data_IF_629774004414
#
_entry.id   IF_629774004414
#
_cell.length_a   1.000
_cell.length_b   1.000
_cell.length_c   1.000
_cell.angle_alpha   90.00
_cell.angle_beta   90.00
_cell.angle_gamma   90.00
#
_symmetry.space_group_name_H-M   'P 1'
#
loop_
_entity.id
_entity.type
_entity.pdbx_description
1 polymer ?
#
# COMPACT_ATOMS: atom_id res chain seq x y z
N UNK A 1 7.47 -16.19 11.85
CA UNK A 1 8.94 -16.47 10.56
C UNK A 1 9.59 -15.33 10.41
N UNK A 2 10.80 -15.98 9.66
CA UNK A 2 12.30 -14.64 8.76
C UNK A 2 12.52 -15.04 7.34
N UNK A 3 12.22 -14.33 6.66
CA UNK A 3 13.03 -14.53 4.96
C UNK A 3 12.65 -15.88 4.56
N UNK A 4 11.32 -16.36 5.08
CA UNK A 4 10.81 -17.66 4.01
C UNK A 4 10.52 -17.27 2.70
N UNK A 5 10.71 -18.05 1.83
CA UNK A 5 9.35 -18.29 0.35
C UNK A 5 8.46 -19.04 0.17
N UNK A 6 7.19 -18.95 0.29
CA UNK A 6 6.34 -19.83 -0.01
C UNK A 6 5.98 -19.38 -1.05
N UNK A 7 5.81 -20.38 -2.93
CA UNK A 7 5.23 -20.69 -3.67
C UNK A 7 4.27 -21.72 -4.28
N UNK A 8 3.23 -21.44 -4.54
CA UNK A 8 2.14 -21.96 -4.56
C UNK A 8 1.80 -22.38 -6.32
N UNK A 9 2.70 -22.17 -6.96
CA UNK A 9 2.01 -22.08 -8.44
C UNK A 9 2.08 -23.63 -9.02
N UNK A 10 1.29 -23.32 -9.53
CA UNK A 10 0.88 -25.39 -10.37
C UNK A 10 -0.66 -25.25 -9.12
N UNK A 11 -0.50 -24.87 -7.95
CA UNK A 11 -1.29 -25.70 -6.74
C UNK A 11 -2.35 -25.10 -6.81
N UNK A 12 -3.75 -25.93 -6.17
CA UNK A 12 -5.29 -25.28 -6.47
C UNK A 12 -5.46 -25.09 -4.55
N UNK A 13 -6.36 -23.71 -4.21
CA UNK A 13 -6.29 -23.61 -3.17
C UNK A 13 -5.60 -23.66 -2.41
N UNK A 14 -4.10 -22.71 -2.30
CA UNK A 14 -3.12 -22.92 -1.39
C UNK A 14 -3.06 -21.23 -0.91
N UNK A 15 -2.72 -21.22 0.25
CA UNK A 15 -2.52 -19.96 0.92
C UNK A 15 -1.20 -19.79 1.41
N UNK A 16 -0.54 -19.20 0.79
CA UNK A 16 1.28 -19.70 1.59
C UNK A 16 1.31 -19.39 2.78
N UNK A 17 0.72 -18.19 3.54
CA UNK A 17 1.08 -18.33 5.08
C UNK A 17 -0.37 -17.70 6.03
N UNK A 18 -0.97 -19.01 6.70
CA UNK A 18 -1.94 -18.64 7.38
C UNK A 18 -2.40 -18.52 8.84
N UNK A 19 -2.50 -17.61 9.76
CA UNK A 19 -2.32 -17.26 11.28
C UNK A 19 -3.83 -17.15 11.30
N UNK A 20 -4.76 -18.03 11.58
CA UNK A 20 -6.07 -17.26 12.34
C UNK A 20 -6.06 -16.57 13.82
N UNK A 21 -5.75 -15.37 13.21
CA UNK A 21 -5.93 -14.25 13.95
C UNK A 21 -3.93 -13.88 14.46
N UNK A 22 -3.28 -14.52 14.80
CA UNK A 22 -1.78 -14.28 15.35
C UNK A 22 -0.57 -15.57 14.79
N UNK A 23 0.05 -14.61 14.44
CA UNK A 23 1.81 -15.06 13.87
C UNK A 23 2.60 -13.30 13.02
N UNK A 24 3.42 -13.64 13.48
CA UNK A 24 4.11 -12.48 13.24
C UNK A 24 5.55 -13.14 11.36
N UNK A 25 5.56 -12.50 10.46
CA UNK A 25 6.54 -12.62 9.41
C UNK A 25 7.00 -11.11 9.00
N UNK A 26 8.13 -11.53 8.93
CA UNK A 26 9.82 -10.36 8.49
C UNK A 26 10.72 -10.60 7.02
N UNK A 27 10.29 -10.25 5.78
CA UNK A 27 10.84 -10.49 4.85
C UNK A 27 10.37 -11.24 4.25
N UNK A 28 8.93 -11.99 4.43
CA UNK A 28 8.94 -13.63 3.73
C UNK A 28 7.81 -13.12 2.16
N UNK A 29 8.18 -14.08 1.47
CA UNK A 29 7.89 -13.96 0.31
C UNK A 29 6.36 -14.95 0.12
N UNK A 30 5.04 -14.60 -0.51
CA UNK A 30 4.14 -15.53 -1.03
C UNK A 30 4.08 -14.78 -2.11
N UNK A 31 4.33 -15.84 -3.19
CA UNK A 31 4.04 -16.30 -4.95
C UNK A 31 3.26 -17.37 -5.52
N UNK A 32 2.20 -16.87 -6.25
CA UNK A 32 1.87 -17.42 -7.18
C UNK A 32 0.92 -18.41 -6.17
N UNK A 33 0.32 -18.54 -5.34
CA UNK A 33 -0.64 -18.88 -4.13
C UNK A 33 -2.19 -18.95 -5.04
N UNK A 34 -3.07 -19.43 -5.04
CA UNK A 34 -4.38 -19.88 -5.53
C UNK A 34 -5.67 -19.40 -4.76
N UNK A 35 -4.94 -18.87 -3.54
CA UNK A 35 -6.02 -18.29 -2.60
C UNK A 35 -5.74 -16.93 -1.94
N UNK A 36 -4.81 -16.94 -1.00
CA UNK A 36 -4.34 -16.07 -0.76
C UNK A 36 -2.52 -15.79 -0.43
N UNK A 37 -1.96 -14.66 -0.39
CA UNK A 37 -0.56 -14.51 -0.24
C UNK A 37 -0.25 -14.95 1.26
N UNK A 38 -0.60 -13.96 2.29
CA UNK A 38 -0.77 -14.01 3.44
C UNK A 38 -2.16 -13.99 4.01
N UNK A 39 -2.89 -14.68 5.05
CA UNK A 39 -3.53 -14.48 5.83
C UNK A 39 -3.32 -14.33 7.68
N UNK A 40 -3.96 -13.08 8.25
CA UNK A 40 -3.69 -12.73 9.39
C UNK A 40 -1.98 -12.22 10.16
N UNK A 41 -1.99 -12.06 10.67
CA UNK A 41 -0.65 -11.76 11.47
C UNK A 41 -0.12 -10.45 11.37
N UNK A 42 1.15 -9.84 12.14
CA UNK A 42 1.97 -9.04 12.00
C UNK A 42 2.95 -9.06 10.76
N UNK A 43 3.39 -8.65 10.10
CA UNK A 43 4.05 -8.24 8.85
C UNK A 43 4.59 -7.22 8.36
N UNK A 44 6.39 -7.15 8.85
CA UNK A 44 7.16 -6.48 8.27
C UNK A 44 7.86 -6.92 7.12
N UNK A 45 8.38 -6.16 6.07
CA UNK A 45 8.97 -6.16 4.74
C UNK A 45 8.73 -7.79 4.03
N UNK A 46 7.04 -7.53 4.21
CA UNK A 46 6.60 -8.99 3.01
C UNK A 46 6.43 -8.73 1.93
N UNK A 47 6.28 -9.41 1.04
CA UNK A 47 5.87 -9.43 -0.35
C UNK A 47 4.88 -11.17 -0.53
N UNK A 48 3.91 -9.99 -1.63
CA UNK A 48 2.89 -10.65 -2.06
C UNK A 48 2.60 -10.51 -3.50
N UNK A 49 2.70 -11.50 -4.73
CA UNK A 49 2.86 -11.48 -5.44
C UNK A 49 2.78 -13.03 -6.52
N UNK A 50 1.96 -12.11 -7.83
CA UNK A 50 1.37 -13.06 -8.48
C UNK A 50 0.75 -14.12 -7.96
N UNK A 51 -0.14 -13.70 -6.88
CA UNK A 51 -1.53 -14.37 -6.01
C UNK A 51 -2.62 -14.48 -6.72
N UNK A 52 -3.37 -15.64 -7.20
CA UNK A 52 -5.02 -16.05 -8.19
C UNK A 52 -5.44 -15.93 -6.73
N UNK A 53 -6.86 -15.40 -7.33
CA UNK A 53 -8.08 -16.03 -6.99
C UNK A 53 -8.20 -16.06 -5.80
N UNK A 54 -9.80 -15.99 -5.48
CA UNK A 54 -10.39 -16.13 -3.74
C UNK A 54 -9.91 -15.52 -2.48
N UNK A 55 -8.98 -14.45 -2.45
CA UNK A 55 -8.45 -13.40 -1.52
C UNK A 55 -7.75 -12.42 -2.34
N UNK A 56 -6.94 -12.30 -0.96
CA UNK A 56 -6.10 -11.33 -1.56
C UNK A 56 -4.42 -11.06 -1.38
N UNK A 57 -3.54 -10.14 -1.71
CA UNK A 57 -2.50 -10.47 -1.58
C UNK A 57 -1.79 -10.70 -0.13
N UNK A 58 -2.26 -9.52 0.68
CA UNK A 58 -2.58 -9.63 2.02
C UNK A 58 -4.26 -9.79 2.73
N UNK A 59 -4.76 -10.77 3.16
CA UNK A 59 -5.72 -10.77 3.78
C UNK A 59 -5.72 -10.53 5.27
N UNK A 60 -7.00 -10.01 6.15
CA UNK A 60 -6.97 -9.52 7.09
C UNK A 60 -6.00 -9.57 8.09
N UNK A 61 -4.94 -8.94 7.64
CA UNK A 61 -3.62 -9.24 8.18
C UNK A 61 -4.17 -7.97 9.63
N UNK A 62 -3.34 -8.11 11.02
CA UNK A 62 -3.20 -7.09 12.04
C UNK A 62 -2.85 -6.09 12.14
N UNK A 63 -1.46 -6.60 11.04
CA UNK A 63 -0.82 -5.08 10.99
C UNK A 63 0.50 -5.43 9.53
N UNK A 64 0.56 -4.09 8.50
CA UNK A 64 1.58 -4.76 7.64
C UNK A 64 2.29 -3.12 7.78
N UNK A 65 3.67 -3.67 7.73
CA UNK A 65 4.54 -2.57 7.66
C UNK A 65 5.67 -2.62 6.49
N UNK A 66 5.86 -1.46 5.55
CA UNK A 66 6.68 -1.55 4.57
C UNK A 66 6.49 -3.30 3.53
N UNK A 67 4.77 -3.29 3.56
CA UNK A 67 4.84 -4.63 2.73
C UNK A 67 4.62 -4.19 1.03
N UNK A 68 4.86 -5.57 0.33
CA UNK A 68 4.45 -4.64 -1.63
C UNK A 68 3.67 -5.84 -1.43
N UNK A 69 2.82 -5.49 -2.31
CA UNK A 69 1.87 -6.33 -3.00
C UNK A 69 1.67 -6.37 -4.25
N UNK A 70 2.28 -6.82 -5.27
CA UNK A 70 2.33 -6.44 -6.93
C UNK A 70 2.05 -7.98 -7.74
N UNK A 71 1.19 -7.64 -8.97
CA UNK A 71 0.99 -8.72 -10.00
C UNK A 71 0.08 -9.93 -9.18
N UNK A 72 -0.66 -9.56 -8.25
CA UNK A 72 -1.69 -10.43 -7.96
C UNK A 72 -2.97 -10.41 -9.06
N UNK A 73 -3.90 -11.14 -9.29
CA UNK A 73 -4.81 -10.99 -9.52
C UNK A 73 -6.55 -11.04 -9.40
N UNK A 74 -6.28 -10.46 -8.16
CA UNK A 74 -7.20 -10.18 -6.69
C UNK A 74 -6.40 -8.99 -6.21
N UNK A 75 -7.13 -8.25 -4.77
CA UNK A 75 -6.59 -7.23 -4.58
C UNK A 75 -4.97 -7.09 -3.58
N UNK A 76 -4.36 -6.19 -3.79
CA UNK A 76 -3.01 -6.51 -3.20
C UNK A 76 -3.58 -6.93 -1.83
N UNK A 77 -4.03 -5.68 -1.30
CA UNK A 77 -4.21 -5.55 0.33
C UNK A 77 -5.62 -6.19 0.55
N UNK A 78 -6.50 -6.56 1.70
CA UNK A 78 -7.75 -6.92 1.74
C UNK A 78 -8.01 -7.10 3.25
N UNK A 79 -9.02 -5.98 3.72
CA UNK A 79 -9.55 -6.32 5.65
C UNK A 79 -10.85 -6.81 5.47
N UNK A 80 -11.63 -7.77 5.97
CA UNK A 80 -13.45 -7.47 7.01
C UNK A 80 -12.97 -6.71 8.27
N UNK A 81 -11.86 -7.11 8.98
CA UNK A 81 -11.92 -6.42 10.07
C UNK A 81 -10.58 -5.13 10.33
N UNK A 82 -10.59 -4.36 11.65
CA UNK A 82 -9.40 -3.58 11.55
C UNK A 82 -8.27 -3.81 11.77
N UNK A 83 -7.72 -3.33 10.56
CA UNK A 83 -6.45 -3.41 9.92
C UNK A 83 -5.50 -1.99 10.51
N UNK A 84 -4.20 -2.15 10.51
CA UNK A 84 -3.33 -0.98 10.10
C UNK A 84 -2.07 -1.22 9.03
N UNK A 85 -2.27 -0.70 7.88
CA UNK A 85 -1.15 -0.80 6.55
C UNK A 85 -0.32 0.64 6.90
N UNK A 86 0.57 0.33 7.18
CA UNK A 86 2.00 1.48 7.09
C UNK A 86 2.68 1.50 5.69
N UNK A 87 3.52 2.58 5.46
CA UNK A 87 4.22 2.49 4.20
C UNK A 87 4.18 1.27 3.17
N UNK A 88 3.03 0.54 3.16
CA UNK A 88 2.88 -0.42 2.27
C UNK A 88 2.58 0.22 0.29
N UNK A 89 2.67 -0.85 -0.29
CA UNK A 89 3.02 -0.50 -1.45
C UNK A 89 2.08 -1.92 -2.31
N UNK A 90 1.41 -1.32 -3.37
CA UNK A 90 0.30 -2.20 -3.98
C UNK A 90 0.38 -1.59 -5.21
N UNK A 91 0.71 -2.78 -6.16
CA UNK A 91 1.42 -1.97 -7.36
C UNK A 91 0.78 -3.27 -8.55
N UNK A 92 0.76 -2.50 -9.81
CA UNK A 92 -0.25 -3.51 -11.07
C UNK A 92 -0.60 -4.75 -10.64
N UNK A 93 -1.76 -4.36 -9.52
CA UNK A 93 -2.55 -5.71 -9.22
C UNK A 93 -3.88 -5.92 -10.33
N UNK A 94 -3.94 -6.74 -10.63
CA UNK A 94 -4.70 -7.40 -12.23
C UNK A 94 -6.24 -7.82 -11.51
N UNK A 95 -6.98 -8.44 -12.24
CA UNK A 95 -8.37 -8.82 -12.37
C UNK A 95 -9.66 -7.79 -11.95
N UNK A 96 -10.90 -7.97 -11.98
CA UNK A 96 -11.84 -7.10 -12.07
C UNK A 96 -12.23 -6.52 -10.90
N UNK A 97 -11.37 -7.15 -9.90
CA UNK A 97 -11.58 -6.80 -8.19
C UNK A 97 -10.03 -6.53 -7.91
N UNK A 98 -9.10 -6.25 -8.93
CA UNK A 98 -7.73 -5.67 -8.73
C UNK A 98 -7.53 -4.39 -7.97
N UNK A 99 -8.31 -4.66 -7.04
CA UNK A 99 -7.51 -3.35 -6.21
C UNK A 99 -6.73 -2.80 -5.61
N UNK A 100 -5.97 -1.47 -5.39
CA UNK A 100 -4.73 -1.63 -4.92
C UNK A 100 -4.93 -1.94 -2.92
N UNK A 101 -5.68 -0.95 -2.26
CA UNK A 101 -5.89 -1.62 -0.90
C UNK A 101 -7.77 -1.49 -0.83
N UNK A 102 -8.08 -2.53 -0.51
CA UNK A 102 -9.80 -2.58 0.06
C UNK A 102 -10.14 -3.00 1.38
N UNK A 103 -10.59 -2.21 2.29
CA UNK A 103 -10.85 -1.90 3.56
C UNK A 103 -12.72 -2.13 3.91
N UNK A 104 -12.97 -3.36 4.02
CA UNK A 104 -14.04 -3.85 3.98
C UNK A 104 -14.28 -3.98 6.08
N UNK A 105 -13.49 -3.31 6.74
CA UNK A 105 -13.95 -3.09 8.44
C UNK A 105 -13.16 -2.10 8.64
N UNK A 106 -12.91 -1.50 9.77
CA UNK A 106 -12.61 -0.31 10.38
C UNK A 106 -10.84 -0.63 9.83
N UNK A 107 -10.35 1.10 10.03
CA UNK A 107 -8.36 0.79 10.18
C UNK A 107 -7.94 1.62 9.58
N UNK A 108 -6.77 1.87 10.14
CA UNK A 108 -5.63 2.84 9.30
C UNK A 108 -4.74 2.48 8.14
N UNK A 109 -5.06 3.11 7.04
CA UNK A 109 -3.95 2.94 5.94
C UNK A 109 -3.00 4.71 6.39
N UNK A 110 -1.77 4.40 6.08
CA UNK A 110 -1.14 5.29 6.23
C UNK A 110 0.65 5.12 5.55
N UNK A 111 0.67 6.30 4.54
CA UNK A 111 2.00 6.73 3.96
C UNK A 111 1.95 5.48 2.91
N UNK A 112 0.81 4.88 2.22
CA UNK A 112 0.93 3.96 1.39
C UNK A 112 0.59 4.34 0.11
N UNK A 113 1.42 3.64 -0.69
CA UNK A 113 1.24 3.79 -2.36
C UNK A 113 0.29 2.63 -3.24
N UNK A 114 -0.63 3.17 -4.17
CA UNK A 114 -1.15 2.44 -5.40
C UNK A 114 -1.07 2.67 -6.31
N UNK A 115 -0.38 2.04 -7.21
CA UNK A 115 0.17 2.11 -8.36
C UNK A 115 -0.79 0.94 -9.32
N UNK A 116 -0.67 1.52 -10.73
CA UNK A 116 -1.69 0.65 -11.95
C UNK A 116 -2.17 -0.22 -11.44
N UNK A 117 -2.50 -0.56 -10.53
CA UNK A 117 -3.57 -1.31 -10.24
C UNK A 117 -5.44 -1.34 -10.97
N UNK A 118 -5.70 -2.32 -11.38
CA UNK A 118 -6.57 -2.67 -12.29
C UNK A 118 -7.67 -2.05 -11.77
N UNK A 119 -8.61 -1.92 -10.64
CA UNK A 119 -9.16 -1.47 -9.66
C UNK A 119 -9.12 -0.26 -9.76
N UNK A 120 -9.96 0.08 -8.13
CA UNK A 120 -9.07 1.31 -7.71
C UNK A 120 -7.94 1.34 -6.90
N UNK A 121 -7.36 2.70 -6.59
CA UNK A 121 -5.97 2.26 -6.07
C UNK A 121 -6.57 2.28 -4.37
N UNK A 122 -7.72 3.01 -3.41
CA UNK A 122 -7.76 2.51 -2.38
C UNK A 122 -9.36 2.73 -2.37
N UNK A 123 -9.81 1.50 -2.02
CA UNK A 123 -11.80 0.94 -1.59
C UNK A 123 -12.16 1.09 -0.29
N UNK A 124 -12.91 1.40 0.01
CA UNK A 124 -13.61 1.25 0.64
C UNK A 124 -14.93 0.10 0.80
N UNK A 125 -15.08 -0.28 0.98
CA UNK A 125 -16.44 -1.37 0.78
C UNK A 125 -17.64 -0.97 1.30
N UNK A 126 -18.53 -1.38 0.43
CA UNK A 126 -19.75 -1.21 1.14
C UNK A 126 -20.53 -1.21 2.52
N UNK A 127 -19.74 -2.39 3.09
CA UNK A 127 -19.78 -2.59 4.74
C UNK A 127 -19.05 -2.02 5.28
N UNK A 128 -17.86 -1.18 5.29
CA UNK A 128 -16.79 -0.65 5.68
C UNK A 128 -16.87 -0.08 7.06
N UNK A 129 -16.07 -0.13 7.79
CA UNK A 129 -16.36 0.61 9.91
C UNK A 129 -15.48 1.45 9.53
N UNK A 130 -15.87 2.39 8.42
CA UNK A 130 -15.08 4.04 8.16
C UNK A 130 -13.55 3.58 8.37
N UNK A 131 -12.96 3.65 7.29
CA UNK A 131 -11.76 3.29 7.13
C UNK A 131 -10.67 4.97 7.22
N UNK A 132 -9.95 5.21 7.78
CA UNK A 132 -8.47 6.27 7.89
C UNK A 132 -7.69 5.89 6.73
N UNK A 133 -7.08 6.86 5.75
CA UNK A 133 -6.65 6.95 4.95
C UNK A 133 -5.88 8.16 5.41
N UNK A 134 -4.45 8.25 5.56
CA UNK A 134 -3.67 9.18 5.92
C UNK A 134 -2.01 9.41 4.96
N UNK A 135 -1.96 10.44 4.77
CA UNK A 135 -0.72 10.44 3.68
C UNK A 135 -0.41 9.45 2.65
N UNK A 136 -1.55 8.95 2.44
CA UNK A 136 -1.56 8.12 1.09
C UNK A 136 -1.34 8.54 -0.57
N UNK A 137 -0.77 8.28 -1.21
CA UNK A 137 -0.69 8.23 -2.77
C UNK A 137 -1.24 7.66 -3.88
N UNK A 138 -2.56 7.82 -4.56
CA UNK A 138 -3.03 7.08 -5.08
C UNK A 138 -3.04 7.35 -7.33
N UNK A 139 -2.43 6.63 -7.85
CA UNK A 139 -1.39 6.62 -8.83
C UNK A 139 -1.86 5.63 -10.51
N UNK A 140 -1.92 6.37 -11.23
CA UNK A 140 -2.54 5.30 -12.77
C UNK A 140 -2.95 4.11 -12.58
N UNK A 141 -4.15 3.91 -11.70
CA UNK A 141 -4.64 2.61 -11.54
C UNK A 141 -6.59 2.95 -12.37
N UNK A 142 -6.61 1.87 -12.89
CA UNK A 142 -7.59 2.23 -13.73
C UNK A 142 -8.92 2.25 -13.41
N UNK A 143 -9.62 1.95 -12.21
CA UNK A 143 -10.40 2.52 -11.42
C UNK A 143 -10.15 4.42 -10.96
N UNK A 144 -11.15 4.34 -9.92
CA UNK A 144 -10.77 5.58 -8.90
C UNK A 144 -9.76 5.68 -8.10
N UNK A 145 -8.91 6.84 -8.06
CA UNK A 145 -7.78 7.12 -6.65
C UNK A 145 -8.50 6.74 -5.81
N UNK A 146 -9.44 7.15 -5.44
CA UNK A 146 -10.14 6.69 -3.85
C UNK A 146 -10.98 6.60 -4.27
N UNK A 147 -12.01 5.21 -3.28
CA UNK A 147 -13.66 4.97 -3.80
C UNK A 147 -14.04 4.55 -2.79
N UNK A 148 -15.17 5.02 -2.19
CA UNK A 148 -16.05 4.94 -0.97
C UNK A 148 -16.72 3.73 -1.24
N UNK A 149 -17.35 3.56 -2.39
CA UNK A 149 -18.49 2.46 -2.44
C UNK A 149 -19.55 2.39 -1.65
N UNK A 150 -20.22 3.83 -1.42
CA UNK A 150 -21.70 3.33 -0.35
C UNK A 150 -21.26 4.17 1.22
N UNK A 151 -19.51 4.04 1.33
CA UNK A 151 -19.20 4.35 3.03
C UNK A 151 -18.56 5.53 3.13
N UNK A 152 -18.95 5.79 4.44
CA UNK A 152 -17.70 6.91 5.05
C UNK A 152 -15.94 6.49 5.25
N UNK A 153 -15.56 7.03 3.62
CA UNK A 153 -13.98 7.03 4.10
C UNK A 153 -13.67 8.15 4.53
N UNK A 154 -12.67 8.11 5.56
CA UNK A 154 -11.67 9.80 6.25
C UNK A 154 -10.72 9.40 5.23
N UNK A 155 -10.37 10.63 4.44
CA UNK A 155 -9.06 11.14 4.00
C UNK A 155 -8.20 12.09 4.77
N UNK A 156 -6.89 12.47 4.92
CA UNK A 156 -6.24 13.34 5.29
C UNK A 156 -4.59 13.49 4.87
N UNK A 157 -4.73 13.77 4.26
CA UNK A 157 -3.55 14.47 3.27
C UNK A 157 -3.15 13.37 2.39
N UNK A 158 -4.14 13.06 1.40
CA UNK A 158 -4.07 12.28 0.53
C UNK A 158 -4.46 12.82 -1.11
N UNK A 159 -3.22 11.93 -1.71
CA UNK A 159 -3.01 12.64 -3.26
C UNK A 159 -3.51 11.45 -4.46
N UNK A 160 -3.83 12.19 -5.28
CA UNK A 160 -4.13 11.25 -6.31
C UNK A 160 -3.69 11.91 -7.65
N UNK A 161 -3.24 10.50 -8.89
CA UNK A 161 -3.25 11.73 -10.05
C UNK A 161 -3.55 10.17 -11.32
N UNK A 162 -3.68 10.99 -12.27
CA UNK A 162 -4.01 9.89 -13.62
C UNK A 162 -4.83 8.85 -13.37
N UNK A 163 -5.68 8.81 -12.43
CA UNK A 163 -6.90 7.46 -12.13
C UNK A 163 -7.69 7.65 -13.31
N UNK A 164 -8.10 6.52 -13.85
CA UNK A 164 -8.84 5.78 -14.92
C UNK A 164 -10.40 6.91 -15.31
N UNK A 165 -10.89 6.27 -13.63
CA UNK A 165 -11.93 6.43 -13.69
C UNK A 165 -12.37 8.32 -12.67
N UNK A 166 -11.38 8.59 -12.51
CA UNK A 166 -10.86 10.29 -11.80
C UNK A 166 -10.11 9.71 -10.70
N UNK A 167 -9.89 10.91 -10.16
CA UNK A 167 -8.87 10.50 -8.82
C UNK A 167 -9.43 10.52 -7.63
N UNK A 168 -10.95 11.15 -7.56
CA UNK A 168 -11.53 10.64 -6.47
C UNK A 168 -13.69 9.88 -6.86
N UNK A 169 -13.74 9.53 -6.48
CA UNK A 169 -15.11 9.18 -7.08
C UNK A 169 -16.14 9.57 -5.96
N UNK A 170 -17.06 9.76 -6.51
CA UNK A 170 -18.67 10.87 -6.42
C UNK A 170 -18.78 11.34 -4.86
N UNK A 171 -19.12 9.59 -4.46
CA UNK A 171 -19.56 9.33 -3.25
C UNK A 171 -18.49 9.34 -2.33
N UNK A 172 -17.19 9.56 -2.39
CA UNK A 172 -16.18 9.56 -1.71
C UNK A 172 -16.78 11.72 -1.22
N UNK A 173 -17.49 12.07 -1.51
CA UNK A 173 -18.29 13.43 -1.28
C UNK A 173 -19.33 13.79 -0.18
N UNK A 174 -20.35 12.93 -0.98
CA UNK A 174 -21.48 12.86 -0.05
C UNK A 174 -21.58 12.33 1.38
N UNK A 175 -20.66 11.46 2.09
CA UNK A 175 -19.81 10.83 3.42
C UNK A 175 -19.47 12.07 3.91
N UNK A 176 -18.90 13.00 3.38
CA UNK A 176 -17.74 13.71 3.75
C UNK A 176 -18.48 14.87 5.31
N UNK A 177 -19.06 14.30 6.29
CA UNK A 177 -19.14 15.18 7.55
C UNK A 177 -17.66 14.78 8.59
N UNK A 178 -17.42 16.07 8.30
CA UNK A 178 -16.29 16.53 9.72
C UNK A 178 -14.66 16.21 9.82
N UNK A 179 -13.82 15.88 8.90
CA UNK A 179 -12.64 16.32 8.70
C UNK A 179 -12.24 16.28 7.36
N UNK A 180 -12.94 17.24 6.30
CA UNK A 180 -12.56 18.11 5.75
C UNK A 180 -11.81 19.55 6.26
N UNK A 181 -10.53 19.14 6.88
CA UNK A 181 -9.32 20.40 6.68
C UNK A 181 -9.30 20.43 5.42
N UNK A 182 -9.95 20.61 4.47
CA UNK A 182 -9.63 21.22 3.09
C UNK A 182 -8.70 22.61 3.32
N UNK A 183 -7.40 21.88 3.11
CA UNK A 183 -6.92 22.30 1.95
C UNK A 183 -6.74 21.28 0.43
N UNK A 184 -6.50 20.27 0.81
CA UNK A 184 -5.22 19.36 0.14
C UNK A 184 -6.33 18.39 -0.24
N UNK A 185 -7.29 18.52 -1.07
CA UNK A 185 -7.53 17.31 -2.88
C UNK A 185 -6.90 17.82 -3.25
N UNK A 186 -5.47 17.38 -3.27
CA UNK A 186 -4.82 17.89 -4.16
C UNK A 186 -4.74 17.03 -5.93
N UNK A 187 -5.28 17.09 -6.75
CA UNK A 187 -4.66 16.33 -8.49
C UNK A 187 -3.47 17.05 -8.20
N UNK A 188 -2.60 15.64 -8.47
CA UNK A 188 -1.27 16.34 -9.00
C UNK A 188 -1.26 16.81 -10.15
N UNK A 189 -0.48 17.56 -10.86
CA UNK A 189 -0.59 17.90 -12.28
C UNK A 189 1.00 17.21 -13.24
N UNK A 190 1.56 16.52 -12.56
CA UNK A 190 3.13 15.70 -12.68
C UNK A 190 2.75 14.71 -11.83
N UNK A 191 3.55 13.47 -12.93
CA UNK A 191 3.86 12.15 -12.17
C UNK A 191 4.81 12.42 -10.74
N UNK A 192 4.42 12.13 -9.83
CA UNK A 192 5.32 11.96 -8.34
C UNK A 192 6.72 11.72 -8.41
N UNK A 193 6.48 9.95 -9.16
CA UNK A 193 7.97 9.10 -9.07
C UNK A 193 8.64 9.54 -9.97
N UNK A 194 9.90 8.82 -9.79
CA UNK A 194 11.25 9.33 -10.55
C UNK A 194 11.18 8.16 -11.55
N UNK A 195 10.90 7.12 -11.46
CA UNK A 195 10.81 5.67 -12.58
C UNK A 195 9.95 4.39 -12.63
N UNK A 196 8.25 4.88 -12.12
CA UNK A 196 7.84 3.67 -11.75
C UNK A 196 7.79 2.67 -12.31
N UNK A 197 7.78 2.52 -13.96
CA UNK A 197 8.30 1.73 -14.86
C UNK A 197 9.50 0.71 -14.26
N UNK A 198 10.39 1.15 -13.71
CA UNK A 198 11.50 0.43 -13.41
C UNK A 198 11.65 0.02 -11.72
N UNK A 199 10.15 0.11 -11.44
CA UNK A 199 9.90 -0.04 -9.61
C UNK A 199 11.01 1.08 -8.78
N UNK A 200 10.97 2.11 -9.18
CA UNK A 200 11.38 3.54 -8.54
C UNK A 200 10.44 4.46 -8.13
N UNK A 201 9.72 4.11 -7.06
CA UNK A 201 8.96 4.77 -6.07
C UNK A 201 9.11 6.06 -5.58
N UNK A 202 10.19 5.93 -5.46
CA UNK A 202 10.68 7.49 -4.77
C UNK A 202 10.22 8.66 -5.23
N UNK A 203 10.31 9.76 -4.56
CA UNK A 203 9.65 10.98 -4.86
C UNK A 203 10.53 11.48 -6.00
N UNK A 204 10.00 12.35 -6.77
CA UNK A 204 11.03 13.36 -7.65
C UNK A 204 10.99 14.72 -7.28
N UNK A 205 11.52 15.45 -7.89
CA UNK A 205 11.88 16.80 -7.53
C UNK A 205 10.97 18.10 -8.37
N UNK A 206 10.00 17.10 -9.48
CA UNK A 206 9.19 17.95 -10.39
C UNK A 206 7.87 18.47 -9.32
N UNK A 207 7.92 19.70 -9.61
CA UNK A 207 6.48 21.12 -9.02
C UNK A 207 4.98 20.23 -9.76
N UNK A 208 4.73 20.24 -8.89
CA UNK A 208 3.12 19.90 -8.80
C UNK A 208 3.41 18.42 -8.98
N UNK A 209 4.26 17.71 -8.98
CA UNK A 209 4.44 15.89 -8.48
C UNK A 209 5.18 16.00 -7.18
N UNK A 210 6.44 15.53 -7.18
CA UNK A 210 7.03 14.45 -6.39
C UNK A 210 7.45 15.66 -5.28
N UNK A 211 8.03 17.21 -5.96
CA UNK A 211 8.85 17.82 -4.93
C UNK A 211 6.73 18.33 -4.20
N UNK A 212 5.77 18.26 -4.72
CA UNK A 212 4.51 18.79 -3.99
C UNK A 212 4.39 17.72 -3.27
N UNK A 213 3.95 16.48 -3.13
CA UNK A 213 3.97 15.18 -2.38
C UNK A 213 5.16 15.21 -1.19
N UNK A 214 6.30 15.60 -1.33
CA UNK A 214 7.39 16.07 -0.81
C UNK A 214 7.11 17.33 0.50
N UNK A 215 6.48 18.04 0.13
CA UNK A 215 6.06 19.37 0.64
C UNK A 215 4.71 19.66 1.19
N UNK A 216 4.13 18.26 1.22
CA UNK A 216 2.27 18.11 1.97
C UNK A 216 2.96 16.96 2.86
N UNK A 217 3.88 16.51 2.92
CA UNK A 217 3.57 15.88 4.14
C UNK A 217 3.20 15.79 5.37
N UNK A 218 2.25 14.87 5.73
CA UNK A 218 1.93 15.35 7.18
C UNK A 218 2.71 14.40 8.94
N UNK A 219 3.04 14.84 9.90
CA UNK A 219 3.18 16.22 10.62
C UNK A 219 3.67 17.25 9.48
N UNK A 220 3.47 18.56 9.09
CA UNK A 220 4.24 19.45 8.06
C UNK A 220 5.08 20.28 8.86
N UNK A 221 4.76 20.42 10.05
CA UNK A 221 5.99 21.49 11.28
C UNK A 221 5.08 20.80 12.62
N UNK A 222 6.19 20.34 13.41
CA UNK A 222 5.83 20.06 15.05
C UNK A 222 5.69 21.05 15.56
N UNK A 223 4.95 21.29 16.33
CA UNK A 223 4.61 23.02 17.36
C UNK A 223 5.78 22.71 18.36
N UNK A 224 6.05 23.68 18.47
CA UNK A 224 7.20 23.89 19.28
C UNK A 224 8.43 23.86 18.75
N UNK A 225 8.65 23.45 17.24
CA UNK A 225 9.92 23.36 17.15
C UNK A 225 9.97 24.08 15.26
N UNK A 226 10.72 25.20 15.13
CA UNK A 226 10.77 25.90 14.29
C UNK A 226 11.99 25.95 12.70
N UNK A 227 12.35 24.16 13.24
CA UNK A 227 13.19 23.86 11.81
C UNK A 227 13.13 22.67 11.52
N UNK A 228 12.38 21.80 12.35
CA UNK A 228 11.74 20.20 11.80
C UNK A 228 10.68 20.62 10.47
N UNK A 229 11.66 20.92 9.86
CA UNK A 229 11.00 20.62 8.06
C UNK A 229 10.55 19.31 8.18
N UNK A 230 9.06 18.98 8.03
CA UNK A 230 8.30 17.58 7.12
C UNK A 230 9.35 16.76 7.28
N UNK A 231 9.02 15.47 7.91
CA UNK A 231 9.71 14.37 7.97
C UNK A 231 9.39 12.90 7.54
N UNK A 232 8.35 12.93 6.18
CA UNK A 232 7.66 12.51 5.71
C UNK A 232 6.95 12.84 4.52
N UNK A 233 7.35 11.99 3.42
CA UNK A 233 6.31 12.96 2.36
C UNK A 233 5.31 11.85 2.32
N UNK A 234 4.43 12.62 1.67
CA UNK A 234 2.88 11.42 1.27
C UNK A 234 3.18 10.51 -0.28
N UNK A 235 2.67 9.47 0.47
CA UNK A 235 3.00 7.46 0.23
C UNK A 235 4.28 7.51 -0.34
N UNK A 236 5.52 8.55 0.14
CA UNK A 236 6.43 8.16 -0.20
C UNK A 236 6.80 6.83 0.68
N UNK A 237 6.43 5.45 -0.24
CA UNK A 237 7.75 4.42 0.82
C UNK A 237 8.62 4.41 0.75
N UNK A 238 8.79 5.65 1.70
CA UNK A 238 10.01 5.42 2.66
C UNK A 238 10.54 4.16 2.89
N UNK A 239 11.60 3.16 1.96
CA UNK A 239 12.32 2.47 1.71
C UNK A 239 13.26 3.03 3.23
N UNK A 240 13.16 2.85 4.42
CA UNK A 240 13.99 3.80 5.57
C UNK A 240 14.94 2.22 5.46
N UNK A 241 15.64 2.31 4.61
CA UNK A 241 17.22 1.85 4.70
C UNK A 241 17.07 0.14 4.24
N UNK A 242 16.38 0.27 2.83
CA UNK A 242 16.84 -1.00 2.12
C UNK A 242 18.01 -1.42 1.45
N UNK A 243 18.87 -0.14 2.31
CA UNK A 243 20.61 -0.40 2.25
C UNK A 243 20.56 -1.40 3.39
N UNK A 244 20.13 -1.82 5.07
CA UNK A 244 20.46 -2.48 5.92
C UNK A 244 19.54 -4.07 5.48
N UNK A 245 18.83 -4.48 4.60
CA UNK A 245 18.03 -5.47 4.07
C UNK A 245 19.27 -5.98 2.92
N UNK A 246 19.42 -4.77 1.74
CA UNK A 246 20.68 -5.29 1.15
C UNK A 246 21.77 -5.61 1.66
N UNK A 247 22.71 -4.89 2.19
CA UNK A 247 23.36 -5.38 3.42
C UNK A 247 23.75 -7.03 4.20
N UNK A 248 22.20 -7.24 4.54
CA UNK A 248 22.01 -8.51 5.03
C UNK A 248 21.87 -9.33 3.97
N UNK A 249 21.64 -9.47 3.16
CA UNK A 249 21.84 -10.32 1.45
C UNK A 249 23.10 -10.28 0.82
N UNK A 250 23.90 -9.42 0.85
CA UNK A 250 25.10 -8.78 0.50
C UNK A 250 26.13 -9.53 1.60
N UNK A 251 26.57 -9.83 2.85
CA UNK A 251 26.90 -9.97 3.81
C UNK A 251 26.49 -11.33 3.77
N UNK A 252 25.43 -11.90 3.67
CA UNK A 252 25.06 -13.91 3.39
C UNK A 252 25.82 -13.94 2.02
N UNK A 253 25.65 -13.26 1.34
CA UNK A 253 26.68 -13.40 0.02
C UNK A 253 28.42 -13.87 0.14
N UNK A 254 28.63 -12.69 1.00
CA UNK A 254 30.12 -12.93 1.43
C UNK A 254 30.35 -13.96 2.21
N UNK A 255 29.50 -14.39 2.91
CA UNK A 255 30.16 -15.91 4.05
C UNK A 255 30.22 -17.26 3.38
N UNK A 256 29.09 -16.72 2.49
CA UNK A 256 29.07 -18.54 1.68
C UNK A 256 30.98 -18.40 0.31
N UNK A 257 31.57 -17.51 -0.12
CA UNK A 257 32.55 -17.40 -0.62
C UNK A 257 33.68 -17.85 0.19
N UNK A 258 33.49 -17.81 1.62
CA UNK A 258 34.61 -18.40 2.46
C UNK A 258 34.87 -19.38 2.97
N UNK A 259 33.94 -20.76 1.43
CA UNK A 259 34.05 -22.14 2.30
C UNK A 259 34.15 -23.21 0.97
N UNK A 260 35.06 -22.57 0.16
CA UNK A 260 35.46 -23.16 -1.09
C UNK A 260 37.07 -22.81 -1.16
#
# INVERSE_FOLDING_TARGET
MVGLEVNGNGLTFVTGFNWAGSGDAINCVARGCTNSGFVGGLLLDCRATANQTGGAGFTNTVSCVQCTADANSVPGFATTTTTTWEYCLSVNNTGSVGHGFTMGGSGVVSQCTAFGNQGDGFQAAATAGSPLWVNCLSVANTGYGFCGAGTYAKLVHCYAFNNSLGDFASDVGSALMNLVWSDNRVSLTANPFRNPSQGDFRLNTVAGGGALCQGAGWPGSVPGFVNTTQVLGIGAVQQLLSSLVQRRQFMRRLGRRRRR
#
